data_IF_862018402079
#
_entry.id   IF_862018402079
#
_cell.length_a   1.000
_cell.length_b   1.000
_cell.length_c   1.000
_cell.angle_alpha   90.00
_cell.angle_beta   90.00
_cell.angle_gamma   90.00
#
_symmetry.space_group_name_H-M   'P 1'
#
loop_
_entity.id
_entity.type
_entity.pdbx_description
1 polymer ?
#
# COMPACT_ATOMS: atom_id res chain seq x y z
N UNK A 1 -2.78 -0.12 -9.83
CA UNK A 1 -2.61 -0.22 -8.53
C UNK A 1 -2.91 0.79 -7.54
N UNK A 2 -3.74 1.07 -6.74
CA UNK A 2 -4.36 1.84 -5.28
C UNK A 2 -2.95 1.65 -4.50
N UNK A 3 -2.97 3.25 -4.44
CA UNK A 3 -2.45 4.16 -3.68
C UNK A 3 -2.96 5.23 -3.27
N UNK A 4 -1.84 6.14 -2.04
CA UNK A 4 -2.01 7.29 -1.77
C UNK A 4 -1.66 8.17 -2.83
N UNK A 5 -2.64 9.31 -3.32
CA UNK A 5 -2.09 10.21 -4.09
C UNK A 5 -0.85 10.88 -3.55
N UNK A 6 0.07 11.14 -4.96
CA UNK A 6 0.84 12.00 -4.43
C UNK A 6 1.23 12.84 -5.84
N UNK A 7 2.37 13.50 -5.95
CA UNK A 7 2.79 14.42 -7.24
C UNK A 7 3.13 13.86 -8.02
N UNK A 8 4.15 12.31 -7.85
CA UNK A 8 4.42 12.03 -8.97
C UNK A 8 3.43 11.35 -10.10
N UNK A 9 2.36 10.91 -9.28
CA UNK A 9 1.22 10.19 -9.81
C UNK A 9 0.41 11.33 -10.35
N UNK A 10 0.26 12.38 -10.13
CA UNK A 10 -0.69 13.76 -10.66
C UNK A 10 -0.17 14.00 -11.81
N UNK A 11 1.26 14.11 -12.09
CA UNK A 11 2.07 14.33 -13.35
C UNK A 11 2.28 13.42 -14.33
N UNK A 12 2.42 12.06 -13.96
CA UNK A 12 1.92 11.27 -15.22
C UNK A 12 0.44 11.18 -15.40
N UNK A 13 -0.76 11.21 -14.58
CA UNK A 13 -1.96 11.45 -14.87
C UNK A 13 -1.86 12.07 -15.72
N UNK A 14 -1.31 13.76 -15.52
CA UNK A 14 -1.02 14.57 -17.26
C UNK A 14 -0.75 14.39 -18.31
N UNK A 15 -0.02 13.36 -18.20
CA UNK A 15 0.67 12.62 -19.61
C UNK A 15 0.45 11.17 -19.78
N UNK A 16 -0.70 10.62 -19.67
CA UNK A 16 -1.08 9.26 -19.45
C UNK A 16 -0.58 8.57 -20.79
N UNK A 17 -0.15 9.11 -21.68
CA UNK A 17 0.52 8.53 -23.51
C UNK A 17 1.50 8.25 -23.10
N UNK A 18 2.32 8.59 -22.27
CA UNK A 18 3.84 8.57 -22.08
C UNK A 18 3.67 7.31 -20.45
N UNK A 19 3.13 6.81 -20.22
CA UNK A 19 3.13 5.85 -19.15
C UNK A 19 3.25 4.08 -20.00
N UNK A 20 4.51 4.17 -19.46
CA UNK A 20 4.95 2.37 -20.10
C UNK A 20 4.38 1.55 -19.42
N UNK A 21 4.07 0.30 -20.41
CA UNK A 21 3.51 -0.85 -20.08
C UNK A 21 4.03 -1.75 -18.65
N UNK A 22 3.51 -2.51 -18.30
CA UNK A 22 3.90 -3.07 -17.38
C UNK A 22 5.04 -4.20 -17.86
N UNK A 23 6.19 -4.66 -17.26
CA UNK A 23 6.56 -3.74 -15.48
C UNK A 23 7.49 -2.39 -15.96
N UNK A 24 7.36 -2.29 -17.42
CA UNK A 24 8.24 -0.99 -17.87
C UNK A 24 8.70 0.34 -16.84
N UNK A 25 7.22 0.58 -16.47
CA UNK A 25 6.97 1.94 -15.85
C UNK A 25 7.82 1.85 -14.47
N UNK A 26 7.41 0.11 -13.98
CA UNK A 26 7.81 0.42 -12.17
C UNK A 26 9.54 0.20 -12.27
N UNK A 27 10.08 -0.20 -13.59
CA UNK A 27 11.46 -0.14 -13.55
C UNK A 27 11.96 0.84 -13.46
N UNK A 28 11.75 1.95 -15.19
CA UNK A 28 12.35 2.90 -15.01
C UNK A 28 11.97 4.27 -13.80
N UNK A 29 11.35 4.06 -13.12
CA UNK A 29 10.94 4.59 -12.30
C UNK A 29 11.32 4.20 -10.32
N UNK A 30 12.41 3.56 -10.58
CA UNK A 30 13.24 2.91 -9.78
C UNK A 30 14.17 4.12 -8.78
N UNK A 31 15.04 4.96 -9.64
CA UNK A 31 15.54 5.78 -9.27
C UNK A 31 15.15 7.18 -8.40
N UNK A 32 13.81 7.31 -8.97
CA UNK A 32 13.11 8.59 -8.56
C UNK A 32 12.58 8.12 -7.29
N UNK A 33 12.02 6.71 -7.00
CA UNK A 33 12.08 6.08 -5.99
C UNK A 33 12.76 6.18 -4.33
N UNK A 34 14.03 5.66 -5.06
CA UNK A 34 15.21 5.69 -3.95
C UNK A 34 15.42 6.99 -3.77
N UNK A 35 15.62 7.88 -4.61
CA UNK A 35 15.95 9.60 -4.22
C UNK A 35 15.05 9.91 -3.44
N UNK A 36 13.81 9.90 -3.46
CA UNK A 36 12.59 10.34 -2.36
C UNK A 36 12.44 9.41 -1.55
N UNK A 37 12.99 8.48 -1.07
CA UNK A 37 13.33 7.75 0.10
C UNK A 37 14.50 8.29 1.12
N UNK A 38 15.64 8.58 0.59
CA UNK A 38 16.60 8.72 0.62
C UNK A 38 16.56 10.21 1.35
N UNK A 39 15.56 10.90 0.49
CA UNK A 39 15.37 12.90 0.96
C UNK A 39 14.12 12.42 1.82
N UNK A 40 13.23 11.43 2.33
CA UNK A 40 12.37 11.73 3.17
C UNK A 40 10.99 12.17 2.38
N UNK A 41 10.89 12.66 1.35
CA UNK A 41 9.77 12.70 0.83
C UNK A 41 9.02 11.72 0.18
N UNK A 42 7.74 11.68 0.29
CA UNK A 42 6.40 10.84 -0.25
C UNK A 42 6.09 10.84 -1.95
N UNK A 43 6.62 12.37 -2.55
CA UNK A 43 6.37 12.52 -3.66
C UNK A 43 6.81 12.00 -5.10
N UNK A 44 7.76 10.74 -4.90
CA UNK A 44 7.94 9.66 -5.61
C UNK A 44 7.68 8.04 -5.25
N UNK A 45 7.05 8.10 -3.80
CA UNK A 45 7.22 6.80 -3.62
C UNK A 45 6.18 6.24 -4.26
N UNK A 46 5.85 5.09 -4.14
CA UNK A 46 4.42 3.33 -4.51
C UNK A 46 4.07 3.76 -2.96
N UNK A 47 2.95 4.40 -2.51
CA UNK A 47 2.65 4.31 -1.68
C UNK A 47 1.19 3.84 -1.37
N UNK A 48 1.09 2.50 -1.61
CA UNK A 48 0.49 1.29 -1.86
C UNK A 48 -0.79 1.17 -0.47
N UNK A 49 -1.46 1.51 -0.74
CA UNK A 49 -2.75 1.58 0.72
C UNK A 49 -3.88 1.38 -0.40
N UNK A 50 -5.17 0.23 0.70
CA UNK A 50 -6.21 -0.29 0.60
C UNK A 50 -7.20 1.23 0.88
N UNK A 51 -8.51 0.78 0.95
CA UNK A 51 -10.10 1.87 1.41
C UNK A 51 -10.06 1.60 2.61
N UNK A 52 -9.34 1.01 3.31
CA UNK A 52 -10.10 0.44 5.04
C UNK A 52 -10.72 1.72 5.59
N UNK A 53 -11.70 1.51 6.30
CA UNK A 53 -12.36 2.96 7.42
C UNK A 53 -11.55 2.68 8.58
N UNK A 54 -10.87 3.19 9.63
CA UNK A 54 -10.27 2.58 11.11
C UNK A 54 -9.15 3.16 11.36
N UNK A 55 -8.55 3.27 12.70
CA UNK A 55 -7.33 3.64 13.13
C UNK A 55 -6.10 2.21 12.38
N UNK A 56 -4.89 2.97 12.14
CA UNK A 56 -3.97 2.61 11.74
C UNK A 56 -3.30 2.29 13.11
N UNK A 57 -2.70 1.38 13.30
CA UNK A 57 -2.17 0.70 14.40
C UNK A 57 -0.51 0.15 13.94
N UNK A 58 0.32 0.55 15.05
CA UNK A 58 1.97 -0.04 14.88
C UNK A 58 2.04 -1.02 16.44
N UNK A 59 2.65 -1.67 15.73
CA UNK A 59 3.21 -2.41 16.58
C UNK A 59 3.50 -4.29 15.87
N UNK A 60 3.92 -5.11 17.31
CA UNK A 60 4.19 -6.10 16.71
C UNK A 60 2.99 -6.85 16.15
N UNK A 61 3.18 -7.63 14.60
CA UNK A 61 2.24 -8.13 13.72
C UNK A 61 1.20 -9.14 14.66
N UNK A 62 2.04 -10.19 15.85
CA UNK A 62 0.78 -10.65 16.30
C UNK A 62 0.22 -10.08 17.84
N UNK A 63 0.25 -8.76 17.74
CA UNK A 63 -0.55 -8.45 19.06
C UNK A 63 -1.47 -7.84 17.59
N UNK A 64 -1.47 -7.34 16.50
CA UNK A 64 -2.81 -7.06 15.82
C UNK A 64 -3.27 -8.29 15.21
N UNK A 65 -3.01 -9.39 15.12
CA UNK A 65 -3.72 -10.49 15.01
C UNK A 65 -4.32 -10.82 15.81
N UNK A 66 -4.02 -10.72 17.63
CA UNK A 66 -4.83 -10.96 18.84
C UNK A 66 -6.01 -9.94 18.60
N UNK A 67 -5.46 -8.91 18.23
CA UNK A 67 -6.61 -7.68 18.55
C UNK A 67 -7.75 -8.32 17.63
N UNK A 68 -7.20 -8.66 15.98
CA UNK A 68 -8.20 -8.89 15.26
C UNK A 68 -9.25 -10.05 15.55
N UNK A 69 -8.55 -10.96 15.94
CA UNK A 69 -8.94 -12.18 16.36
C UNK A 69 -8.98 -12.63 17.64
N UNK A 70 -9.55 -11.85 18.53
CA UNK A 70 -9.89 -12.01 19.96
C UNK A 70 -10.01 -13.79 20.17
N UNK A 71 -9.62 -14.62 21.06
CA UNK A 71 -9.83 -16.01 21.45
C UNK A 71 -11.68 -15.95 21.86
N UNK A 72 -12.18 -15.86 20.91
CA UNK A 72 -13.83 -16.33 20.86
C UNK A 72 -13.87 -17.71 21.90
N UNK A 73 -14.79 -17.44 23.25
CA UNK A 73 -14.99 -18.10 24.23
C UNK A 73 -15.93 -19.33 23.51
N UNK A 74 -15.57 -20.67 22.65
CA UNK A 74 -16.44 -21.73 22.62
C UNK A 74 -17.03 -21.37 21.23
N UNK A 75 -17.42 -21.23 20.27
CA UNK A 75 -17.90 -21.17 18.79
C UNK A 75 -17.11 -21.17 17.35
N UNK A 76 -16.90 -22.48 17.10
CA UNK A 76 -16.29 -22.79 16.10
C UNK A 76 -16.98 -22.32 14.90
N UNK A 77 -16.33 -21.62 14.11
CA UNK A 77 -17.31 -21.07 12.55
C UNK A 77 -18.02 -21.69 11.69
N UNK A 78 -18.99 -21.60 11.60
CA UNK A 78 -19.80 -22.98 10.42
C UNK A 78 -19.33 -23.00 9.39
N UNK A 79 -18.36 -22.49 8.86
CA UNK A 79 -17.36 -22.51 7.56
C UNK A 79 -16.14 -22.31 7.41
N UNK A 80 -14.99 -22.86 7.09
CA UNK A 80 -14.00 -22.28 6.61
C UNK A 80 -13.95 -21.43 4.98
N UNK A 81 -13.10 -20.59 5.23
CA UNK A 81 -13.30 -19.35 4.43
C UNK A 81 -12.70 -20.45 3.12
N UNK A 82 -12.91 -20.25 1.77
CA UNK A 82 -12.75 -21.07 0.86
C UNK A 82 -11.01 -21.80 0.31
#
# INVERSE_FOLDING_TARGET
ARGIENPFMLEQDSQREAILPFPAQNSFTRDIRTASAAGGSADGLSLWAGTGEGDLSTGPAAELIRRLFPERSGVAPANPLP
#
